data_IF_498938799372
#
_entry.id   IF_498938799372
#
_cell.length_a   1.000
_cell.length_b   1.000
_cell.length_c   1.000
_cell.angle_alpha   90.00
_cell.angle_beta   90.00
_cell.angle_gamma   90.00
#
_symmetry.space_group_name_H-M   'P 1'
#
loop_
_entity.id
_entity.type
_entity.pdbx_description
1 polymer ?
#
# COMPACT_ATOMS: atom_id res chain seq x y z
N UNK A 1 -36.46 -18.48 17.55
CA UNK A 1 -36.11 -18.08 16.58
C UNK A 1 -35.16 -17.00 16.83
N UNK A 2 -35.88 -15.60 17.54
CA UNK A 2 -34.77 -14.88 18.25
C UNK A 2 -33.79 -15.10 18.97
N UNK A 3 -34.35 -15.58 20.03
CA UNK A 3 -33.09 -16.41 20.79
C UNK A 3 -32.12 -16.73 20.60
N UNK A 4 -32.26 -18.22 19.47
CA UNK A 4 -31.17 -18.22 18.84
C UNK A 4 -30.10 -17.37 17.71
N UNK A 5 -30.94 -16.63 17.19
CA UNK A 5 -30.06 -15.52 16.24
C UNK A 5 -29.22 -14.64 17.37
N UNK A 6 -29.84 -14.19 18.56
CA UNK A 6 -28.90 -13.49 19.32
C UNK A 6 -27.95 -13.95 20.00
N UNK A 7 -28.03 -15.84 20.47
CA UNK A 7 -26.73 -16.53 20.46
C UNK A 7 -25.42 -16.42 19.15
N UNK A 8 -26.26 -16.67 18.11
CA UNK A 8 -25.40 -17.04 17.09
C UNK A 8 -24.85 -15.78 16.96
N UNK A 9 -24.98 -14.89 17.16
CA UNK A 9 -24.49 -13.00 16.56
C UNK A 9 -23.55 -13.18 18.29
N UNK A 10 -23.49 -13.73 19.45
CA UNK A 10 -22.86 -13.34 20.48
C UNK A 10 -21.23 -14.42 20.20
N UNK A 11 -21.76 -15.87 19.56
CA UNK A 11 -20.61 -16.42 19.46
C UNK A 11 -20.22 -16.06 17.97
N UNK A 12 -20.35 -15.27 16.77
CA UNK A 12 -20.01 -14.37 15.73
C UNK A 12 -18.91 -13.76 16.04
N UNK A 13 -17.70 -14.19 15.79
CA UNK A 13 -15.60 -13.62 15.42
C UNK A 13 -15.47 -13.04 13.99
N UNK A 14 -16.66 -12.98 12.72
CA UNK A 14 -16.26 -13.08 11.49
C UNK A 14 -16.26 -11.14 11.54
N UNK A 15 -16.53 -10.38 12.93
CA UNK A 15 -16.13 -9.10 12.92
C UNK A 15 -14.60 -8.67 13.56
N UNK A 16 -14.67 -9.73 14.18
CA UNK A 16 -13.02 -9.59 14.76
C UNK A 16 -12.19 -10.17 13.91
N UNK A 17 -12.25 -11.06 13.60
CA UNK A 17 -11.35 -11.30 12.24
C UNK A 17 -11.22 -10.46 11.28
N UNK A 18 -12.30 -9.91 10.59
CA UNK A 18 -12.63 -8.31 9.58
C UNK A 18 -11.46 -7.45 9.62
N UNK A 19 -11.55 -6.98 11.58
CA UNK A 19 -10.20 -6.45 12.05
C UNK A 19 -8.99 -6.21 11.92
N UNK A 20 -8.98 -7.83 11.99
CA UNK A 20 -7.19 -8.90 12.15
C UNK A 20 -7.12 -8.27 10.79
N UNK A 21 -7.76 -8.87 9.77
CA UNK A 21 -7.64 -9.02 8.14
C UNK A 21 -7.35 -7.40 7.73
N UNK A 22 -7.92 -6.43 8.15
CA UNK A 22 -8.19 -5.29 7.72
C UNK A 22 -6.74 -4.23 8.17
N UNK A 23 -6.56 -5.03 9.47
CA UNK A 23 -5.05 -4.00 10.14
C UNK A 23 -3.81 -4.59 9.24
N UNK A 24 -4.14 -6.19 8.86
CA UNK A 24 -2.90 -6.64 7.82
C UNK A 24 -3.29 -6.07 6.24
N UNK A 25 -3.78 -6.09 5.80
CA UNK A 25 -4.16 -5.25 4.73
C UNK A 25 -3.59 -4.04 4.79
N UNK A 26 -4.01 -2.90 5.92
CA UNK A 26 -3.78 -1.79 5.49
C UNK A 26 -1.78 -1.66 5.95
N UNK A 27 -1.46 -2.31 6.76
CA UNK A 27 -0.12 -2.37 7.10
C UNK A 27 0.72 -2.85 6.20
N UNK A 28 0.31 -3.61 5.05
CA UNK A 28 0.80 -3.71 3.60
C UNK A 28 0.95 -2.32 2.70
N UNK A 29 -0.32 -1.78 3.08
CA UNK A 29 -0.64 -1.04 1.91
C UNK A 29 0.82 0.34 2.13
N UNK A 30 0.34 0.71 3.63
CA UNK A 30 1.60 1.54 4.43
C UNK A 30 3.06 0.64 3.99
N UNK A 31 3.56 -0.28 3.83
CA UNK A 31 4.67 -1.07 3.36
C UNK A 31 4.93 -0.33 1.79
N UNK A 32 4.13 -0.76 0.88
CA UNK A 32 3.61 -0.70 -0.52
C UNK A 32 3.76 0.57 -1.52
N UNK A 33 3.27 1.93 -0.02
CA UNK A 33 3.32 3.29 -0.53
C UNK A 33 4.84 3.77 -0.29
N UNK A 34 5.87 3.24 0.97
CA UNK A 34 7.07 3.96 1.51
C UNK A 34 7.60 3.25 0.31
N UNK A 35 7.71 1.91 -0.29
CA UNK A 35 8.47 0.98 -1.28
C UNK A 35 8.83 2.11 -2.77
N UNK A 36 7.39 1.98 -3.18
CA UNK A 36 6.83 3.12 -4.66
C UNK A 36 7.34 4.44 -4.14
N UNK A 37 7.41 5.34 -3.53
CA UNK A 37 7.89 6.71 -3.12
C UNK A 37 9.56 6.65 -3.36
N UNK A 38 10.14 5.34 -3.11
CA UNK A 38 11.82 4.98 -2.90
C UNK A 38 11.96 4.78 -4.80
N UNK A 39 11.02 3.89 -5.40
CA UNK A 39 11.21 3.65 -6.86
C UNK A 39 10.89 4.68 -7.79
N UNK A 40 9.81 5.50 -7.18
CA UNK A 40 9.61 6.67 -7.85
C UNK A 40 10.45 7.89 -7.99
N UNK A 41 11.88 7.72 -6.79
CA UNK A 41 12.72 8.56 -6.36
C UNK A 41 14.34 8.48 -7.46
N UNK A 42 14.07 7.00 -7.63
CA UNK A 42 15.24 6.55 -8.20
C UNK A 42 15.09 6.39 -9.98
N UNK A 43 13.94 6.45 -10.10
CA UNK A 43 12.94 6.28 -11.35
C UNK A 43 13.86 7.74 -11.89
N UNK A 44 13.02 8.93 -11.13
CA UNK A 44 13.05 10.42 -11.48
C UNK A 44 14.51 11.31 -11.33
N UNK A 45 15.12 10.46 -10.53
CA UNK A 45 17.15 10.71 -10.79
C UNK A 45 17.55 9.87 -11.79
N UNK A 46 17.67 8.97 -12.22
CA UNK A 46 17.34 8.20 -13.46
C UNK A 46 17.12 9.20 -14.53
N UNK A 47 16.29 9.70 -14.85
CA UNK A 47 15.55 10.06 -16.12
C UNK A 47 16.37 11.73 -16.23
N UNK A 48 16.41 12.59 -15.19
CA UNK A 48 17.27 13.48 -14.67
C UNK A 48 18.71 13.40 -14.87
N UNK A 49 18.91 12.37 -14.68
CA UNK A 49 20.43 12.28 -15.23
C UNK A 49 20.83 11.84 -16.66
N UNK A 50 19.51 11.22 -17.21
CA UNK A 50 19.46 11.17 -19.30
C UNK A 50 19.68 12.52 -19.20
N UNK A 51 18.61 13.58 -18.78
CA UNK A 51 18.51 14.58 -20.10
C UNK A 51 19.46 15.62 -19.57
N UNK A 52 20.48 15.48 -18.56
CA UNK A 52 21.29 15.97 -18.54
C UNK A 52 22.71 15.70 -19.60
N UNK A 53 22.81 14.27 -19.68
CA UNK A 53 23.66 13.70 -20.57
C UNK A 53 23.81 14.11 -21.94
N UNK A 54 22.40 13.93 -22.39
CA UNK A 54 21.28 14.46 -23.33
C UNK A 54 21.65 16.04 -23.67
N UNK A 55 21.35 17.02 -22.83
CA UNK A 55 21.76 18.13 -22.87
C UNK A 55 23.34 18.40 -23.33
N UNK A 56 23.97 18.05 -22.15
CA UNK A 56 25.21 18.35 -22.04
C UNK A 56 25.95 17.74 -23.81
N UNK A 57 25.58 16.05 -24.34
CA UNK A 57 26.25 16.30 -25.47
C UNK A 57 25.31 16.32 -26.59
N UNK A 58 24.43 17.56 -26.68
CA UNK A 58 23.85 18.70 -27.58
C UNK A 58 24.83 19.89 -28.05
N UNK A 59 25.39 19.70 -26.73
CA UNK A 59 26.49 20.80 -26.76
C UNK A 59 25.63 22.44 -26.40
N UNK A 60 24.24 22.55 -25.69
CA UNK A 60 23.51 23.32 -25.31
C UNK A 60 23.90 23.69 -23.96
#
# INVERSE_FOLDING_TARGET
MLSIFIRELIDDQSGATAIEYGLIVSLIVVAMIAALQGVAGSTIATWTRVETESVAAMGA
#
